data_IF_806414474465
#
_entry.id   IF_806414474465
#
_cell.length_a   1.000
_cell.length_b   1.000
_cell.length_c   1.000
_cell.angle_alpha   90.00
_cell.angle_beta   90.00
_cell.angle_gamma   90.00
#
_symmetry.space_group_name_H-M   'P 1'
#
loop_
_entity.id
_entity.type
_entity.pdbx_description
1 polymer ?
#
# COMPACT_ATOMS: atom_id res chain seq x y z
N UNK A 1 6.87 -15.29 20.10
CA UNK A 1 6.93 -13.90 20.84
C UNK A 1 5.42 -13.98 21.75
N UNK A 2 5.64 -13.12 22.94
CA UNK A 2 4.46 -12.72 23.39
C UNK A 2 3.78 -11.85 23.33
N UNK A 3 2.32 -12.13 23.49
CA UNK A 3 1.31 -11.26 22.73
C UNK A 3 1.16 -10.12 24.10
N UNK A 4 1.25 -8.84 23.91
CA UNK A 4 1.42 -7.55 25.00
C UNK A 4 0.32 -6.82 24.46
N UNK A 5 -1.05 -7.15 23.65
CA UNK A 5 -2.16 -6.81 23.25
C UNK A 5 -3.10 -7.36 22.17
N UNK A 6 -4.38 -7.05 22.65
CA UNK A 6 -5.47 -7.90 21.37
C UNK A 6 -6.49 -6.71 21.17
N UNK A 7 -7.21 -6.68 20.01
CA UNK A 7 -8.28 -5.83 19.53
C UNK A 7 -8.93 -6.89 18.53
N UNK A 8 -10.04 -6.93 19.02
CA UNK A 8 -10.99 -7.87 18.01
C UNK A 8 -11.86 -7.46 16.85
N UNK A 9 -11.86 -6.60 16.19
CA UNK A 9 -13.08 -6.74 14.91
C UNK A 9 -12.86 -7.38 13.68
N UNK A 10 -14.47 -7.39 13.49
CA UNK A 10 -14.40 -8.28 11.89
C UNK A 10 -13.65 -7.13 11.12
N UNK A 11 -13.51 -5.75 10.53
CA UNK A 11 -13.56 -4.66 9.79
C UNK A 11 -12.01 -4.82 10.03
N UNK A 12 -11.32 -5.08 10.13
CA UNK A 12 -9.88 -5.01 9.74
C UNK A 12 -9.12 -6.06 8.87
N UNK A 13 -8.63 -5.58 8.00
CA UNK A 13 -8.02 -6.18 6.81
C UNK A 13 -6.40 -5.22 6.39
N UNK A 14 -5.54 -6.10 5.95
CA UNK A 14 -4.30 -5.54 5.04
C UNK A 14 -3.61 -5.00 5.90
N UNK A 15 -3.71 -4.09 6.60
CA UNK A 15 -2.98 -2.78 7.03
C UNK A 15 -3.48 -2.44 8.89
N UNK A 16 -2.02 -2.40 9.58
CA UNK A 16 -2.56 -1.74 10.69
C UNK A 16 -1.23 -1.28 11.64
N UNK A 17 -1.28 0.00 12.08
CA UNK A 17 -0.10 1.09 12.19
C UNK A 17 -0.55 1.63 13.95
N UNK A 18 0.97 1.62 14.39
CA UNK A 18 0.46 1.78 15.68
C UNK A 18 1.32 3.19 15.61
N UNK A 19 0.49 4.21 16.11
CA UNK A 19 1.32 5.60 16.21
C UNK A 19 1.86 5.91 17.37
N UNK A 20 2.96 7.20 17.46
CA UNK A 20 3.43 7.65 18.39
C UNK A 20 2.51 8.24 20.02
N UNK A 21 1.28 8.45 19.89
CA UNK A 21 0.33 8.49 20.93
C UNK A 21 -0.01 7.23 21.71
N UNK A 22 0.49 6.11 20.74
CA UNK A 22 0.34 4.67 21.31
C UNK A 22 -1.66 4.05 20.85
N UNK A 23 -1.84 4.82 19.60
CA UNK A 23 -3.26 4.42 18.83
C UNK A 23 -2.53 3.46 18.07
N UNK A 24 -4.30 2.86 17.61
CA UNK A 24 -3.76 1.87 16.15
C UNK A 24 -4.54 2.33 15.47
N UNK A 25 -3.88 2.63 13.85
CA UNK A 25 -4.67 2.96 12.54
C UNK A 25 -4.98 1.66 11.91
N UNK A 26 -6.00 1.62 11.75
CA UNK A 26 -6.37 0.17 10.55
C UNK A 26 -7.18 1.00 9.34
N UNK A 27 -6.92 -0.21 8.53
CA UNK A 27 -7.69 -0.59 7.19
C UNK A 27 -8.60 -1.55 7.51
N UNK A 28 -9.49 -1.53 6.30
CA UNK A 28 -10.65 -2.36 5.87
C UNK A 28 -10.98 -2.20 4.84
N UNK A 29 -10.70 -2.98 3.88
CA UNK A 29 -10.75 -3.47 2.47
C UNK A 29 -11.47 -4.50 1.91
N UNK A 30 -11.03 -5.69 2.77
CA UNK A 30 -11.43 -7.17 2.14
C UNK A 30 -12.58 -6.86 2.15
N UNK A 31 -13.58 -6.99 1.00
CA UNK A 31 -15.39 -7.16 0.92
C UNK A 31 -15.55 -5.52 1.49
N UNK A 32 -15.25 -4.70 1.96
CA UNK A 32 -15.78 -3.42 2.00
C UNK A 32 -17.20 -2.57 1.07
N UNK A 33 -18.07 -2.03 1.32
CA UNK A 33 -19.04 -1.19 1.08
C UNK A 33 -18.59 0.20 1.07
N UNK A 34 -19.66 0.84 0.25
CA UNK A 34 -19.75 2.43 0.60
C UNK A 34 -20.61 2.46 1.98
N UNK A 35 -21.06 1.58 2.77
CA UNK A 35 -22.10 2.06 3.78
C UNK A 35 -20.41 1.76 5.14
N UNK A 36 -19.40 1.22 4.81
CA UNK A 36 -18.46 0.62 5.52
C UNK A 36 -17.56 2.09 6.13
N UNK A 37 -17.04 1.84 6.96
CA UNK A 37 -15.91 2.54 7.86
C UNK A 37 -14.44 2.01 7.55
N UNK A 38 -13.71 2.54 6.24
CA UNK A 38 -12.70 1.80 5.30
C UNK A 38 -11.50 2.39 6.52
N UNK A 39 -11.29 3.51 7.27
CA UNK A 39 -10.07 3.74 8.21
C UNK A 39 -10.57 3.91 9.62
N UNK A 40 -10.14 3.41 10.83
CA UNK A 40 -10.12 3.77 11.89
C UNK A 40 -8.57 3.84 12.76
N UNK A 41 -8.96 5.29 13.86
CA UNK A 41 -8.13 4.62 14.73
C UNK A 41 -8.67 4.69 15.89
N UNK A 42 -8.07 3.75 16.82
CA UNK A 42 -8.79 3.32 18.10
C UNK A 42 -7.50 3.04 18.70
N UNK A 43 -8.25 3.76 20.29
CA UNK A 43 -7.01 3.90 21.02
C UNK A 43 -6.53 2.57 22.36
N UNK A 44 -5.72 2.72 22.87
CA UNK A 44 -5.07 0.80 23.58
C UNK A 44 -6.75 0.35 24.38
N UNK A 45 -7.37 1.32 24.69
CA UNK A 45 -8.99 0.58 25.25
C UNK A 45 -9.88 0.20 24.24
N UNK A 46 -9.35 0.14 23.12
CA UNK A 46 -9.95 -0.02 21.66
C UNK A 46 -11.43 0.66 21.55
N UNK A 47 -11.36 2.04 21.97
CA UNK A 47 -12.51 3.09 21.59
C UNK A 47 -12.31 3.48 20.25
N UNK A 48 -12.62 3.66 19.19
CA UNK A 48 -12.69 4.71 18.26
C UNK A 48 -12.97 6.23 18.48
N UNK A 49 -11.23 6.85 17.98
CA UNK A 49 -11.10 7.28 18.47
C UNK A 49 -10.98 9.16 16.92
N UNK A 50 -11.28 7.92 15.71
CA UNK A 50 -11.44 8.81 14.42
C UNK A 50 -11.86 7.74 13.88
N UNK A 51 -12.47 8.35 12.34
CA UNK A 51 -12.58 7.18 11.42
C UNK A 51 -12.74 8.00 10.19
N UNK A 52 -12.57 7.33 8.93
CA UNK A 52 -13.13 7.89 7.97
C UNK A 52 -13.66 6.79 7.05
N UNK A 53 -14.73 6.98 6.06
CA UNK A 53 -15.34 6.55 4.84
C UNK A 53 -15.50 7.43 3.81
N UNK A 54 -14.83 6.48 3.10
CA UNK A 54 -14.77 6.79 1.52
C UNK A 54 -15.53 7.22 0.80
N UNK A 55 -16.76 7.07 0.97
CA UNK A 55 -17.72 7.46 0.62
C UNK A 55 -18.90 8.79 0.99
N UNK A 56 -18.22 9.07 1.70
CA UNK A 56 -18.45 10.79 2.27
C UNK A 56 -17.76 11.99 1.41
N UNK A 57 -16.63 11.59 0.49
CA UNK A 57 -15.77 12.00 0.16
C UNK A 57 -16.13 11.51 -1.52
N UNK A 58 -15.87 10.57 -1.67
CA UNK A 58 -15.77 9.92 -3.28
C UNK A 58 -16.87 8.67 -3.39
N UNK A 59 -17.62 8.85 -4.56
CA UNK A 59 -18.55 8.16 -4.87
C UNK A 59 -18.32 7.54 -6.73
N UNK A 60 -17.45 5.92 -6.81
CA UNK A 60 -17.20 5.42 -7.68
C UNK A 60 -18.76 3.87 -7.63
N UNK A 61 -18.58 3.80 -8.85
CA UNK A 61 -19.09 2.60 -9.44
C UNK A 61 -18.04 1.31 -10.10
N UNK A 62 -17.43 1.01 -8.86
CA UNK A 62 -16.62 -0.17 -9.28
C UNK A 62 -16.64 -0.97 -7.51
N UNK A 63 -16.03 -2.37 -7.99
CA UNK A 63 -16.31 -3.31 -6.71
C UNK A 63 -15.24 -4.14 -7.65
N UNK A 64 -14.39 -4.69 -6.94
CA UNK A 64 -13.44 -5.51 -6.89
C UNK A 64 -13.08 -6.18 -5.32
N UNK A 65 -13.58 -7.35 -4.86
CA UNK A 65 -13.34 -7.86 -3.43
C UNK A 65 -13.46 -6.91 -2.99
N UNK A 66 -14.32 -5.64 -2.66
CA UNK A 66 -14.22 -4.47 -2.07
C UNK A 66 -15.27 -3.65 -3.19
N UNK A 67 -15.22 -2.37 -2.04
CA UNK A 67 -16.06 -1.01 -2.91
C UNK A 67 -14.53 -0.31 -3.40
N UNK A 68 -13.52 0.24 -2.05
CA UNK A 68 -12.86 0.87 -2.08
C UNK A 68 -11.71 -0.16 -2.20
N UNK A 69 -11.57 -1.27 -1.88
CA UNK A 69 -10.53 -1.88 -1.30
C UNK A 69 -9.26 -1.40 -0.93
N UNK A 70 -9.66 -0.24 0.72
CA UNK A 70 -8.55 0.40 1.25
C UNK A 70 -7.61 -1.11 1.58
N UNK A 71 -6.37 -0.97 1.32
CA UNK A 71 -5.25 -1.83 1.38
C UNK A 71 -3.70 -1.43 2.74
N UNK A 72 -4.05 -0.23 2.80
CA UNK A 72 -3.18 0.69 3.51
C UNK A 72 -3.22 1.80 3.84
N UNK A 73 -2.91 2.13 4.84
CA UNK A 73 -2.86 3.37 5.62
C UNK A 73 -1.77 4.02 6.58
N UNK A 74 -1.11 5.21 6.50
CA UNK A 74 -0.25 6.14 7.41
C UNK A 74 -0.60 7.36 7.48
N UNK A 75 -0.08 7.19 8.73
CA UNK A 75 -0.28 9.07 9.93
C UNK A 75 1.03 9.74 9.15
N UNK A 76 0.63 10.71 8.66
CA UNK A 76 1.84 11.68 8.01
C UNK A 76 1.95 12.75 9.71
N UNK A 77 3.45 13.01 9.20
CA UNK A 77 3.91 13.89 10.56
C UNK A 77 3.59 15.10 10.86
N UNK A 78 2.32 15.87 9.48
CA UNK A 78 1.99 16.70 9.35
C UNK A 78 -0.17 16.49 10.35
N UNK A 79 0.23 15.37 10.57
CA UNK A 79 -1.15 14.68 11.15
C UNK A 79 -2.31 14.40 10.17
N UNK A 80 -1.74 14.50 8.62
CA UNK A 80 -2.95 14.16 7.86
C UNK A 80 -2.78 12.74 7.82
N UNK A 81 -3.68 11.81 6.74
CA UNK A 81 -3.54 10.04 6.91
C UNK A 81 -3.55 10.07 5.43
N UNK A 82 -2.43 8.89 4.96
CA UNK A 82 -2.42 8.50 3.13
C UNK A 82 -3.52 7.55 3.32
N UNK A 83 -4.24 7.15 2.63
CA UNK A 83 -4.67 6.10 2.74
C UNK A 83 -4.84 5.63 1.15
N UNK A 84 -4.82 4.09 0.83
CA UNK A 84 -4.31 3.39 -0.56
C UNK A 84 -5.83 3.23 -0.57
N UNK A 85 -6.44 3.67 -1.81
CA UNK A 85 -7.85 3.63 -2.22
C UNK A 85 -7.40 2.14 -4.10
N UNK A 86 -7.14 0.93 -3.68
CA UNK A 86 -6.75 0.21 -4.55
C UNK A 86 -7.77 -0.66 -5.81
N UNK A 87 -8.58 0.06 -5.84
CA UNK A 87 -10.22 0.24 -6.36
C UNK A 87 -10.29 1.39 -7.29
N UNK A 88 -9.91 2.69 -7.03
CA UNK A 88 -9.90 3.78 -7.81
C UNK A 88 -8.60 4.19 -8.00
N UNK A 89 -7.29 3.22 -8.12
CA UNK A 89 -6.01 3.35 -8.69
C UNK A 89 -5.14 4.79 -8.18
N UNK A 90 -5.43 5.10 -6.98
CA UNK A 90 -5.02 6.44 -6.91
C UNK A 90 -5.08 6.05 -4.46
N UNK A 91 -3.64 7.17 -4.32
CA UNK A 91 -3.78 7.47 -2.98
C UNK A 91 -4.23 8.41 -2.92
N UNK A 92 -5.01 9.16 -1.52
CA UNK A 92 -5.35 10.10 -0.93
C UNK A 92 -4.84 10.58 0.00
N UNK A 93 -4.71 11.89 0.27
CA UNK A 93 -4.03 12.19 1.79
C UNK A 93 -5.12 13.45 2.48
N UNK A 94 -5.92 12.77 3.41
CA UNK A 94 -6.78 13.19 4.26
C UNK A 94 -6.80 13.82 5.66
N UNK A 95 -7.08 15.15 6.08
CA UNK A 95 -6.75 16.08 7.00
C UNK A 95 -7.40 15.60 7.96
N UNK A 96 -7.06 15.97 8.79
CA UNK A 96 -8.02 15.44 10.29
C UNK A 96 -9.59 15.49 10.19
N UNK A 97 -9.90 16.24 9.91
CA UNK A 97 -11.34 16.80 9.46
C UNK A 97 -11.70 16.12 8.62
N UNK A 98 -11.13 14.65 7.90
CA UNK A 98 -12.23 14.13 6.69
C UNK A 98 -12.19 14.44 5.42
N UNK A 99 -11.30 15.71 4.69
CA UNK A 99 -11.01 16.20 3.89
C UNK A 99 -10.39 15.54 3.26
N UNK A 100 -10.37 15.28 1.80
CA UNK A 100 -9.04 15.48 0.99
C UNK A 100 -8.71 16.05 0.52
N UNK A 101 -7.22 16.27 0.80
CA UNK A 101 -6.41 17.39 0.58
C UNK A 101 -5.58 17.57 -0.67
N UNK A 102 -5.24 16.06 -0.86
CA UNK A 102 -4.53 15.57 -2.16
C UNK A 102 -5.00 14.35 -2.83
N UNK A 103 -4.42 14.03 -3.86
CA UNK A 103 -4.29 12.37 -4.71
C UNK A 103 -3.52 12.40 -5.33
N UNK A 104 -2.89 11.45 -5.26
CA UNK A 104 -1.54 10.73 -5.69
C UNK A 104 -1.32 9.74 -6.71
N UNK A 105 -1.26 9.86 -7.77
CA UNK A 105 -0.70 8.86 -8.78
C UNK A 105 -1.70 8.55 -9.54
N UNK A 106 -3.29 9.13 -9.98
CA UNK A 106 -4.01 9.00 -10.31
C UNK A 106 -3.64 8.98 -11.74
N UNK A 107 -4.26 8.12 -12.77
CA UNK A 107 -3.73 7.61 -14.09
C UNK A 107 -2.12 7.32 -14.26
N UNK A 108 -1.12 7.17 -13.08
CA UNK A 108 0.02 6.95 -12.99
C UNK A 108 -0.02 5.37 -12.36
N UNK A 109 -0.72 5.07 -11.27
CA UNK A 109 -0.37 3.71 -10.83
C UNK A 109 -1.86 2.70 -10.56
N UNK A 110 -2.17 1.53 -10.74
CA UNK A 110 -3.17 1.04 -11.14
C UNK A 110 -3.24 0.03 -9.82
N UNK A 111 -4.35 -0.64 -9.62
CA UNK A 111 -3.87 -1.46 -8.28
C UNK A 111 -3.56 -1.79 -7.39
N UNK A 112 -2.62 0.03 -6.58
CA UNK A 112 -1.75 0.16 -6.02
C UNK A 112 -1.90 -0.83 -4.42
N UNK A 113 -0.48 -0.79 -4.54
CA UNK A 113 -0.54 -1.46 -3.20
C UNK A 113 0.77 -0.43 -1.81
N UNK A 114 0.57 -0.88 -0.89
CA UNK A 114 1.40 -0.41 0.36
C UNK A 114 2.64 1.11 0.42
N UNK A 115 1.59 1.92 -0.32
CA UNK A 115 2.48 3.44 -0.12
C UNK A 115 3.36 3.62 1.01
N UNK A 116 4.00 3.80 0.62
CA UNK A 116 5.14 4.48 2.13
C UNK A 116 5.89 5.23 1.94
N UNK A 117 5.71 6.32 2.90
CA UNK A 117 6.57 7.70 2.35
C UNK A 117 8.28 7.84 3.38
N UNK A 118 9.04 8.32 2.00
CA UNK A 118 9.85 8.46 2.11
C UNK A 118 10.64 9.89 2.42
N UNK A 119 11.90 10.29 1.87
CA UNK A 119 12.17 11.39 2.20
C UNK A 119 11.72 12.44 1.47
N UNK A 120 11.38 13.53 2.26
CA UNK A 120 10.18 14.65 1.96
C UNK A 120 8.82 14.87 1.75
N UNK A 121 8.39 14.99 0.36
CA UNK A 121 6.70 14.41 -0.05
C UNK A 121 6.99 13.19 -1.07
N UNK A 122 7.48 12.43 -1.09
CA UNK A 122 7.94 11.21 -2.14
C UNK A 122 7.23 10.07 -1.10
N UNK A 123 6.98 9.29 -2.05
CA UNK A 123 6.79 7.79 -1.53
C UNK A 123 7.01 6.53 -2.44
N UNK A 124 6.94 5.13 -1.88
CA UNK A 124 7.57 4.36 -2.91
C UNK A 124 5.61 3.84 -2.93
N UNK A 125 5.78 3.18 -4.13
CA UNK A 125 4.45 2.33 -4.00
C UNK A 125 4.16 1.27 -5.21
N UNK A 126 3.74 0.11 -5.15
CA UNK A 126 3.91 -1.09 -5.79
C UNK A 126 2.21 -0.66 -6.40
N UNK A 127 2.46 -0.72 -7.44
CA UNK A 127 1.58 -0.90 -8.76
C UNK A 127 1.16 -2.55 -9.47
N UNK A 128 0.08 -2.92 -9.61
CA UNK A 128 -0.13 -4.15 -10.49
C UNK A 128 -0.98 -3.48 -11.90
N UNK A 129 -1.22 -4.36 -12.64
CA UNK A 129 -2.09 -4.80 -13.57
C UNK A 129 -3.68 -4.44 -13.28
N UNK A 130 -4.32 -3.41 -14.40
CA UNK A 130 -5.52 -3.14 -14.30
C UNK A 130 -6.44 -4.54 -13.62
N UNK A 131 -7.13 -4.15 -12.54
CA UNK A 131 -8.33 -5.50 -12.22
C UNK A 131 -9.26 -5.92 -13.49
N UNK A 132 -9.71 -6.82 -13.57
CA UNK A 132 -10.81 -6.98 -14.62
C UNK A 132 -12.02 -6.41 -14.65
N UNK A 133 -12.37 -5.61 -13.22
CA UNK A 133 -13.40 -4.98 -12.87
C UNK A 133 -13.10 -3.32 -13.63
N UNK A 134 -12.50 -3.07 -14.20
CA UNK A 134 -11.71 -2.23 -14.94
C UNK A 134 -12.68 -2.20 -16.29
N UNK A 135 -13.41 -2.04 -16.67
CA UNK A 135 -13.96 -2.64 -18.23
C UNK A 135 -13.37 -1.60 -19.11
N UNK A 136 -11.97 -0.97 -19.26
CA UNK A 136 -11.51 -0.52 -20.53
C UNK A 136 -10.07 -0.32 -20.59
N UNK A 137 -8.91 -0.90 -19.65
CA UNK A 137 -7.58 -0.61 -19.92
C UNK A 137 -6.88 -1.76 -20.57
N UNK A 138 -6.67 -2.39 -21.81
CA UNK A 138 -5.59 -2.85 -22.22
C UNK A 138 -4.04 -1.70 -22.15
N UNK A 139 -3.84 -1.61 -20.88
CA UNK A 139 -2.34 -0.84 -20.79
C UNK A 139 -1.71 -1.60 -20.16
N UNK A 140 -0.86 -2.65 -21.17
CA UNK A 140 0.65 -3.64 -21.21
C UNK A 140 1.60 -2.57 -20.67
N UNK A 141 1.65 -1.18 -20.15
CA UNK A 141 2.81 -0.77 -19.73
C UNK A 141 2.20 -0.15 -18.38
N UNK A 142 2.89 -1.55 -17.75
CA UNK A 142 2.56 -1.32 -16.58
C UNK A 142 4.00 -1.18 -15.27
N UNK A 143 4.29 -0.56 -14.56
CA UNK A 143 5.11 0.00 -13.96
C UNK A 143 5.07 -1.19 -12.32
N UNK A 144 5.90 -1.57 -11.82
CA UNK A 144 5.84 -2.58 -10.64
C UNK A 144 6.00 -1.68 -9.18
N UNK A 145 7.28 -1.23 -9.74
CA UNK A 145 7.37 -0.33 -7.88
C UNK A 145 8.16 0.96 -8.81
N UNK A 146 7.76 1.71 -8.05
CA UNK A 146 7.76 3.61 -7.61
C UNK A 146 8.34 4.13 -7.14
N UNK A 147 8.53 5.20 -6.64
CA UNK A 147 8.75 6.54 -5.90
C UNK A 147 8.37 7.89 -6.92
N UNK A 148 7.29 8.51 -6.09
CA UNK A 148 6.78 9.27 -6.66
C UNK A 148 6.69 10.55 -5.59
N UNK A 149 7.22 11.20 -6.39
CA UNK A 149 6.63 12.92 -5.60
C UNK A 149 4.92 13.39 -5.43
N UNK A 150 4.64 13.43 -4.61
CA UNK A 150 3.24 13.33 -3.44
C UNK A 150 2.77 14.59 -4.48
N UNK A 151 3.31 15.99 -4.69
CA UNK A 151 3.04 17.18 -5.30
C UNK A 151 2.99 17.23 -6.03
N UNK A 152 3.65 16.74 -7.49
CA UNK A 152 3.56 16.93 -8.47
C UNK A 152 2.99 15.40 -9.49
N UNK A 153 3.28 14.55 -8.47
CA UNK A 153 2.76 13.51 -9.60
C UNK A 153 4.19 13.02 -10.28
N UNK A 154 5.72 13.82 -10.33
CA UNK A 154 6.72 12.55 -10.84
C UNK A 154 6.98 11.90 -10.50
N UNK A 155 7.26 10.60 -11.51
CA UNK A 155 8.18 9.39 -11.25
C UNK A 155 9.75 9.95 -10.92
N UNK A 156 9.89 9.36 -9.51
CA UNK A 156 11.22 9.74 -9.21
C UNK A 156 12.30 8.55 -9.95
N UNK A 157 11.87 7.23 -9.34
CA UNK A 157 12.14 6.24 -9.19
C UNK A 157 11.33 5.40 -10.53
N UNK A 158 11.56 4.01 -10.62
CA UNK A 158 10.73 2.66 -10.99
C UNK A 158 11.52 1.52 -11.50
N UNK A 159 11.20 0.80 -11.32
CA UNK A 159 11.47 -0.88 -11.76
C UNK A 159 10.13 -2.25 -11.85
N UNK A 160 10.73 -2.07 -13.14
CA UNK A 160 9.32 -3.37 -14.16
C UNK A 160 10.25 -4.24 -14.77
N UNK A 161 11.87 -4.48 -14.72
CA UNK A 161 12.42 -5.21 -15.90
C UNK A 161 11.84 -6.94 -15.72
N UNK A 162 11.79 -7.47 -17.28
CA UNK A 162 11.82 -8.82 -17.16
C UNK A 162 10.70 -9.44 -16.37
N UNK A 163 10.43 -10.55 -15.75
CA UNK A 163 9.18 -10.87 -15.01
C UNK A 163 8.13 -9.75 -14.01
N UNK A 164 9.47 -9.01 -13.56
CA UNK A 164 8.29 -7.85 -12.12
C UNK A 164 7.56 -6.89 -12.76
N UNK A 165 8.03 -6.71 -14.63
CA UNK A 165 6.69 -5.74 -14.66
C UNK A 165 6.03 -6.53 -15.35
N UNK A 166 5.61 -7.62 -15.00
CA UNK A 166 4.51 -8.65 -15.50
C UNK A 166 3.56 -9.04 -14.04
N UNK A 167 2.04 -8.41 -13.95
CA UNK A 167 1.99 -9.07 -12.97
C UNK A 167 0.96 -10.21 -12.78
N UNK A 168 0.42 -11.23 -14.35
CA UNK A 168 0.41 -11.96 -14.57
C UNK A 168 1.30 -13.38 -13.97
N UNK A 169 3.09 -12.86 -13.70
CA UNK A 169 3.89 -13.25 -13.15
C UNK A 169 4.74 -13.02 -12.27
N UNK A 170 4.43 -11.80 -11.90
CA UNK A 170 4.78 -11.69 -10.40
C UNK A 170 3.88 -10.47 -10.21
N UNK A 171 3.56 -10.76 -9.00
CA UNK A 171 2.65 -9.63 -8.44
C UNK A 171 3.47 -9.06 -7.26
N UNK A 172 3.98 -7.75 -7.93
CA UNK A 172 4.73 -6.68 -6.79
C UNK A 172 3.37 -6.17 -5.58
N UNK A 173 3.90 -6.29 -4.18
CA UNK A 173 2.66 -6.13 -3.22
C UNK A 173 2.92 -4.69 -2.25
N UNK A 174 4.64 -4.74 -2.41
CA UNK A 174 5.23 -3.98 -1.20
C UNK A 174 6.57 -3.39 -2.20
N UNK A 175 7.17 -1.73 -1.90
CA UNK A 175 7.86 -1.70 -1.74
C UNK A 175 8.72 -0.92 -1.30
N UNK A 176 9.73 -1.34 -0.21
CA UNK A 176 10.01 0.18 0.80
C UNK A 176 11.90 0.70 0.00
N UNK A 177 11.25 2.22 0.34
CA UNK A 177 13.48 2.67 0.06
C UNK A 177 13.92 2.47 1.40
N UNK A 178 15.57 2.01 1.28
CA UNK A 178 16.07 1.74 2.10
C UNK A 178 17.01 2.91 2.21
N UNK A 179 17.77 3.04 3.71
CA UNK A 179 18.77 3.79 4.14
C UNK A 179 20.24 3.86 3.25
N UNK A 180 20.32 2.63 2.63
CA UNK A 180 21.39 2.99 1.49
C UNK A 180 21.30 3.10 0.31
N UNK A 181 19.68 3.89 -0.26
CA UNK A 181 19.74 3.83 -1.30
C UNK A 181 18.46 3.06 -2.00
N UNK A 182 18.86 2.21 -1.39
CA UNK A 182 18.03 0.46 -2.72
C UNK A 182 17.14 0.56 -2.33
N UNK A 183 16.33 -0.50 -2.98
CA UNK A 183 14.70 -0.79 -2.63
C UNK A 183 14.71 -2.23 -2.61
N UNK A 184 13.75 -2.66 -1.40
CA UNK A 184 13.38 -3.93 -1.00
C UNK A 184 12.10 -3.83 -1.98
N UNK A 185 11.44 -5.08 -2.48
CA UNK A 185 10.26 -5.28 -3.26
C UNK A 185 10.08 -6.70 -3.01
N UNK A 186 8.67 -6.46 -2.61
CA UNK A 186 7.86 -7.80 -2.35
C UNK A 186 7.07 -8.56 -3.66
N UNK A 187 7.72 -9.29 -4.07
CA UNK A 187 6.71 -10.34 -4.97
C UNK A 187 6.23 -11.50 -4.82
N UNK A 188 5.37 -12.16 -5.55
CA UNK A 188 4.69 -13.26 -5.69
C UNK A 188 5.62 -14.38 -4.50
N UNK A 189 6.88 -14.58 -5.30
CA UNK A 189 7.46 -16.10 -4.88
C UNK A 189 9.28 -15.21 -4.31
N UNK A 190 9.13 -14.16 -4.61
CA UNK A 190 10.47 -13.89 -4.81
C UNK A 190 10.38 -12.36 -3.94
N UNK A 191 11.33 -11.93 -3.10
CA UNK A 191 11.24 -10.67 -2.62
C UNK A 191 13.08 -10.56 -3.13
N UNK A 192 13.19 -8.83 -3.22
CA UNK A 192 14.61 -8.68 -4.39
C UNK A 192 15.25 -7.33 -3.59
N UNK A 193 16.22 -7.32 -3.50
CA UNK A 193 16.53 -5.21 -2.84
C UNK A 193 17.55 -5.27 -4.09
N UNK A 194 17.19 -4.08 -5.22
CA UNK A 194 17.39 -3.55 -6.33
C UNK A 194 18.33 -2.19 -5.94
N UNK A 195 19.04 -2.07 -6.56
CA UNK A 195 20.28 -0.88 -6.77
C UNK A 195 19.26 0.07 -6.83
N UNK A 196 19.25 1.85 -6.39
CA UNK A 196 18.88 2.89 -7.59
C UNK A 196 18.91 2.71 -9.22
N UNK A 197 20.16 2.18 -9.49
CA UNK A 197 20.36 1.52 -11.20
C UNK A 197 19.62 0.69 -11.42
N UNK A 198 18.93 -0.22 -10.46
CA UNK A 198 18.60 -1.72 -11.42
C UNK A 198 19.08 -3.19 -11.09
N UNK A 199 20.32 -3.00 -10.35
CA UNK A 199 20.79 -4.04 -10.28
C UNK A 199 19.99 -5.04 -8.71
N UNK A 200 20.18 -6.15 -9.11
CA UNK A 200 19.70 -7.27 -8.25
C UNK A 200 20.91 -7.78 -7.55
N UNK A 201 20.83 -7.12 -6.01
CA UNK A 201 21.98 -7.16 -5.25
C UNK A 201 21.78 -8.43 -3.58
N UNK A 202 20.50 -8.73 -3.93
CA UNK A 202 20.18 -9.46 -2.72
C UNK A 202 18.45 -10.21 -3.62
N UNK A 203 18.24 -11.61 -3.14
CA UNK A 203 16.99 -12.16 -3.55
C UNK A 203 16.67 -13.28 -2.26
N UNK A 204 15.51 -13.27 -1.94
CA UNK A 204 15.12 -14.60 -1.12
C UNK A 204 13.53 -14.97 -1.70
N UNK A 205 14.19 -16.28 -2.51
CA UNK A 205 13.05 -17.32 -3.66
C UNK A 205 12.63 -18.06 -2.29
N UNK A 206 11.22 -18.60 -2.41
CA UNK A 206 10.24 -19.68 -1.71
C UNK A 206 10.05 -20.64 -2.99
N UNK A 207 9.99 -21.69 -2.69
CA UNK A 207 9.59 -23.06 -3.31
C UNK A 207 7.59 -22.70 -3.82
N UNK A 208 7.38 -22.59 -4.39
CA UNK A 208 6.03 -22.60 -4.98
C UNK A 208 5.26 -24.31 -4.21
N UNK A 209 3.93 -24.47 -3.96
CA UNK A 209 3.50 -25.46 -3.65
C UNK A 209 2.52 -25.51 -4.36
N UNK A 210 2.11 -24.10 -5.05
CA UNK A 210 0.71 -24.28 -6.21
C UNK A 210 0.91 -23.42 -6.66
N UNK A 211 0.32 -23.03 -8.17
CA UNK A 211 -0.63 -22.67 -8.94
C UNK A 211 -0.85 -20.38 -8.69
N UNK A 212 -1.04 -20.67 -7.46
CA UNK A 212 -1.58 -19.32 -7.12
C UNK A 212 -0.60 -18.20 -6.90
N UNK A 213 -1.01 -17.05 -7.30
CA UNK A 213 -0.14 -15.99 -7.53
C UNK A 213 -0.28 -15.11 -6.18
N UNK A 214 -0.64 -15.58 -4.84
CA UNK A 214 -0.74 -15.24 -3.36
C UNK A 214 0.65 -15.61 -2.41
N UNK A 215 1.39 -14.38 -2.00
CA UNK A 215 2.66 -14.71 -2.27
C UNK A 215 3.20 -13.90 -0.79
N UNK A 216 4.42 -13.38 -0.68
CA UNK A 216 5.02 -12.39 0.03
C UNK A 216 3.96 -11.45 0.15
N UNK A 217 3.17 -11.00 1.23
CA UNK A 217 2.10 -9.89 1.32
C UNK A 217 3.03 -8.28 1.33
N UNK A 218 3.75 -8.14 2.71
CA UNK A 218 4.55 -7.53 3.05
C UNK A 218 5.89 -7.86 2.98
N UNK A 219 7.08 -7.06 3.07
CA UNK A 219 8.25 -7.63 3.15
C UNK A 219 9.09 -6.14 4.32
N UNK A 220 9.67 -6.10 5.24
CA UNK A 220 10.03 -5.11 5.85
C UNK A 220 11.80 -5.28 6.51
N UNK A 221 12.66 -4.71 6.35
CA UNK A 221 14.53 -4.80 7.07
C UNK A 221 14.18 -4.21 8.44
N UNK A 222 14.28 -4.98 9.19
CA UNK A 222 14.56 -4.58 10.86
C UNK A 222 15.68 -4.73 10.68
N UNK A 223 15.89 -2.98 11.29
CA UNK A 223 17.38 -2.90 11.10
C UNK A 223 18.30 -3.90 12.69
N UNK A 224 19.08 -4.36 12.51
CA UNK A 224 19.33 -4.91 13.25
C UNK A 224 19.95 -3.95 15.08
N UNK A 225 19.39 -3.81 15.92
CA UNK A 225 20.29 -2.83 16.35
C UNK A 225 21.34 -3.96 16.80
N UNK A 226 22.84 -3.18 17.16
CA UNK A 226 24.09 -3.41 17.54
C UNK A 226 23.74 -3.59 18.88
N UNK A 227 23.43 -5.37 19.49
CA UNK A 227 23.73 -5.88 20.77
C UNK A 227 25.02 -5.18 21.46
#
# INVERSE_FOLDING_TARGET
>A
GEIVWQYLDPQVSHDADRLDNGNVLIAFGNFDTKNDVQVKEINRAGEIVWEWKVAEQLDYDVSCSGYSHTNSVSRLNNGNTLVSLRNFNFIVEVNPEGEIVNTIGEGIISSNHDPTVTEGRHLTVASQSPLPCYLTTENDNFIAAMEIDMDTNEILWQYGDGEWGNSKKQLVRDVNKLSNGNYLIAGTTKTIEVTSDGEIVWELVIERYDDSLRGFYKVERIPTQEI
#
